data_IF_626919140404
#
_entry.id   IF_626919140404
#
_cell.length_a   1.000
_cell.length_b   1.000
_cell.length_c   1.000
_cell.angle_alpha   90.00
_cell.angle_beta   90.00
_cell.angle_gamma   90.00
#
_symmetry.space_group_name_H-M   'P 1'
#
loop_
_entity.id
_entity.type
_entity.pdbx_description
1 polymer ?
#
# COMPACT_ATOMS: atom_id res chain seq x y z
N UNK A 1 -2.97 42.35 -10.38
CA UNK A 1 -3.13 41.57 -10.88
C UNK A 1 -3.68 40.04 -10.73
N UNK A 2 -5.07 40.11 -11.17
CA UNK A 2 -5.55 38.84 -11.21
C UNK A 2 -4.68 37.57 -11.40
N UNK A 3 -4.63 36.82 -9.05
CA UNK A 3 -4.14 36.33 -9.15
C UNK A 3 -4.78 34.95 -10.03
N UNK A 4 -4.08 34.00 -11.59
CA UNK A 4 -3.99 33.14 -12.11
C UNK A 4 -4.33 31.86 -10.74
N UNK A 5 -5.39 31.03 -11.22
CA UNK A 5 -5.88 30.11 -10.12
C UNK A 5 -4.77 28.64 -10.51
N UNK A 6 -4.14 27.72 -9.64
CA UNK A 6 -2.84 26.46 -9.94
C UNK A 6 -3.94 25.84 -10.87
N UNK A 7 -3.41 25.50 -12.00
CA UNK A 7 -3.89 24.21 -12.90
C UNK A 7 -2.66 23.35 -12.23
N UNK A 8 -3.32 21.81 -11.84
CA UNK A 8 -2.89 20.88 -11.26
C UNK A 8 -1.92 20.07 -13.07
N UNK A 9 -0.83 19.08 -12.41
CA UNK A 9 0.34 19.17 -13.76
C UNK A 9 -0.63 17.54 -14.19
N UNK A 10 -1.53 17.17 -13.71
CA UNK A 10 -2.60 15.94 -14.30
C UNK A 10 -3.26 16.68 -15.33
N UNK A 11 -4.08 17.72 -14.74
CA UNK A 11 -5.26 18.21 -15.56
C UNK A 11 -4.40 19.29 -17.00
N UNK A 12 -3.31 19.82 -16.63
CA UNK A 12 -2.26 20.44 -17.77
C UNK A 12 -2.23 19.94 -18.96
N UNK A 13 -1.43 17.99 -18.54
CA UNK A 13 -0.94 17.37 -19.04
C UNK A 13 -2.27 16.86 -20.50
N UNK A 14 -3.52 16.83 -19.59
CA UNK A 14 -4.75 16.49 -20.49
C UNK A 14 -5.37 17.12 -21.65
N UNK A 15 -4.94 18.92 -20.99
CA UNK A 15 -5.73 19.93 -21.61
C UNK A 15 -5.84 19.85 -23.33
N UNK A 16 -6.37 20.37 -23.99
CA UNK A 16 -6.46 20.86 -25.70
C UNK A 16 -6.54 22.24 -25.69
N UNK A 17 -6.91 23.30 -24.01
CA UNK A 17 -6.61 24.47 -24.79
C UNK A 17 -5.62 25.26 -24.68
N UNK A 18 -5.48 24.88 -26.05
CA UNK A 18 -3.67 25.41 -26.61
C UNK A 18 -3.94 26.53 -26.75
N UNK A 19 -3.12 27.88 -26.13
CA UNK A 19 -2.73 29.12 -26.44
C UNK A 19 -3.40 29.88 -24.69
N UNK A 20 -4.36 28.95 -23.96
CA UNK A 20 -4.23 29.27 -22.50
C UNK A 20 -3.24 29.76 -21.71
N UNK A 21 -3.60 30.53 -20.59
CA UNK A 21 -2.57 31.19 -19.96
C UNK A 21 -2.71 30.11 -18.81
N UNK A 22 -1.75 29.52 -18.72
CA UNK A 22 -1.29 28.60 -17.07
C UNK A 22 -0.65 28.69 -15.94
N UNK A 23 -1.44 28.51 -15.13
CA UNK A 23 -0.40 28.27 -13.88
C UNK A 23 0.13 27.10 -13.03
N UNK A 24 1.01 26.42 -13.40
CA UNK A 24 1.33 25.52 -12.75
C UNK A 24 2.73 25.25 -11.26
N UNK A 25 2.49 24.70 -10.15
CA UNK A 25 3.04 24.83 -9.18
C UNK A 25 3.61 23.55 -8.93
N UNK A 26 4.42 23.33 -8.50
CA UNK A 26 5.30 21.90 -8.23
C UNK A 26 6.61 22.14 -7.28
N UNK A 27 7.17 20.90 -7.68
CA UNK A 27 8.96 21.07 -7.17
C UNK A 27 9.60 20.17 -8.60
N UNK A 28 11.12 20.89 -8.80
CA UNK A 28 11.62 20.34 -10.00
C UNK A 28 11.90 19.27 -10.15
N UNK A 29 11.95 18.27 -10.75
CA UNK A 29 12.72 16.78 -10.73
C UNK A 29 14.21 17.37 -11.75
N UNK A 30 13.59 17.77 -12.66
CA UNK A 30 15.32 17.95 -13.25
C UNK A 30 15.39 19.64 -14.04
N UNK A 31 16.45 20.20 -14.02
CA UNK A 31 17.00 21.45 -14.72
C UNK A 31 17.96 21.34 -16.04
N UNK A 32 17.37 21.47 -17.03
CA UNK A 32 18.96 21.15 -18.22
C UNK A 32 18.46 22.65 -18.62
N UNK A 33 19.86 23.92 -18.80
CA UNK A 33 19.98 24.77 -19.46
C UNK A 33 20.59 24.41 -20.30
N UNK A 34 19.99 25.67 -21.25
CA UNK A 34 20.99 25.58 -22.81
C UNK A 34 21.59 27.12 -23.59
N UNK A 35 22.19 27.57 -24.12
CA UNK A 35 22.41 28.83 -24.58
C UNK A 35 20.76 29.49 -24.58
N UNK A 36 19.93 28.70 -25.67
CA UNK A 36 19.18 29.54 -26.11
C UNK A 36 17.64 29.39 -25.49
N UNK A 37 17.63 28.06 -24.51
CA UNK A 37 16.55 27.69 -23.73
C UNK A 37 16.91 26.85 -22.75
N UNK A 38 15.98 26.90 -21.31
CA UNK A 38 16.14 26.21 -20.63
C UNK A 38 14.87 25.34 -19.94
N UNK A 39 14.87 23.81 -19.71
CA UNK A 39 13.64 23.60 -19.73
C UNK A 39 13.97 22.38 -18.04
N UNK A 40 12.87 22.87 -17.67
CA UNK A 40 12.18 22.24 -16.13
C UNK A 40 11.38 21.46 -16.01
N UNK A 41 11.68 20.34 -15.70
CA UNK A 41 10.74 19.30 -15.38
C UNK A 41 9.86 19.87 -14.33
N UNK A 42 8.93 20.03 -14.45
CA UNK A 42 7.87 20.26 -12.81
C UNK A 42 6.78 18.78 -12.46
N UNK A 43 6.80 19.12 -11.10
CA UNK A 43 5.91 17.67 -10.47
C UNK A 43 5.34 18.24 -9.56
N UNK A 44 3.99 17.91 -9.13
CA UNK A 44 3.00 18.45 -8.23
C UNK A 44 2.23 17.08 -7.52
N UNK A 45 3.22 15.57 -7.99
CA UNK A 45 2.47 14.89 -7.32
C UNK A 45 1.36 14.10 -7.86
N UNK A 46 0.50 15.13 -8.68
CA UNK A 46 -0.64 14.59 -9.07
C UNK A 46 -0.54 13.44 -9.91
N UNK A 47 0.62 13.45 -10.67
CA UNK A 47 0.81 12.14 -11.67
C UNK A 47 1.98 12.11 -11.41
N UNK A 48 3.00 10.41 -11.73
CA UNK A 48 3.88 10.71 -12.49
C UNK A 48 4.55 11.25 -13.24
N UNK A 49 3.98 11.77 -14.10
CA UNK A 49 4.69 12.53 -15.18
C UNK A 49 4.75 14.01 -14.65
N UNK A 50 5.83 14.36 -15.55
CA UNK A 50 6.02 16.10 -15.38
C UNK A 50 5.53 16.86 -16.52
N UNK A 51 4.88 17.79 -16.14
CA UNK A 51 5.03 18.80 -17.34
C UNK A 51 6.23 19.50 -17.33
N UNK A 52 6.47 20.06 -18.98
CA UNK A 52 7.91 20.47 -19.15
C UNK A 52 7.28 21.60 -19.38
N UNK A 53 8.39 22.88 -18.60
CA UNK A 53 8.39 24.33 -18.69
C UNK A 53 9.76 24.85 -19.75
N UNK A 54 9.31 25.64 -20.58
CA UNK A 54 9.94 25.78 -21.53
C UNK A 54 10.62 27.27 -21.02
N UNK A 55 11.62 27.55 -20.60
CA UNK A 55 12.18 29.17 -20.49
C UNK A 55 12.64 29.77 -21.58
N UNK A 56 12.58 30.71 -22.41
CA UNK A 56 13.25 31.96 -22.90
C UNK A 56 14.34 32.60 -21.93
N UNK A 57 15.57 32.58 -21.49
CA UNK A 57 16.24 33.27 -20.59
C UNK A 57 16.93 34.71 -20.70
N UNK A 58 16.24 35.24 -21.90
CA UNK A 58 15.41 36.58 -22.21
C UNK A 58 14.22 37.46 -21.23
N UNK A 59 13.46 35.90 -20.89
CA UNK A 59 12.44 36.44 -20.27
C UNK A 59 12.34 36.38 -19.04
N UNK A 60 13.30 35.32 -18.52
CA UNK A 60 13.15 35.46 -16.97
C UNK A 60 14.76 35.76 -16.69
N UNK A 61 15.28 36.20 -15.20
CA UNK A 61 16.47 36.39 -14.65
C UNK A 61 17.19 35.46 -15.14
N UNK A 62 18.51 35.79 -15.28
CA UNK A 62 19.58 34.37 -15.59
C UNK A 62 20.14 34.15 -14.27
N UNK A 63 20.13 34.70 -12.87
CA UNK A 63 20.45 34.63 -11.54
C UNK A 63 19.22 33.63 -10.89
N UNK A 64 18.21 34.57 -11.19
CA UNK A 64 16.86 33.37 -10.57
C UNK A 64 17.20 32.11 -11.22
N UNK A 65 17.09 31.96 -12.48
CA UNK A 65 17.22 30.41 -13.16
C UNK A 65 18.26 29.77 -12.46
N UNK A 66 19.20 30.01 -12.53
CA UNK A 66 20.73 29.38 -11.89
C UNK A 66 20.31 28.90 -10.47
N UNK A 67 19.35 29.69 -10.10
CA UNK A 67 19.20 28.60 -8.38
C UNK A 67 18.01 27.86 -8.89
N UNK A 68 17.31 27.86 -9.67
CA UNK A 68 16.21 26.69 -10.02
C UNK A 68 17.09 25.14 -9.98
N UNK A 69 17.04 24.59 -8.63
CA UNK A 69 17.75 22.98 -8.36
C UNK A 69 16.54 21.84 -8.48
N UNK A 70 17.47 21.10 -8.82
CA UNK A 70 16.39 19.63 -7.82
C UNK A 70 15.49 19.73 -6.57
N UNK A 71 14.47 19.05 -7.07
CA UNK A 71 14.01 19.28 -5.21
C UNK A 71 13.30 21.03 -5.33
N UNK A 72 13.63 22.34 -5.97
CA UNK A 72 13.10 23.54 -5.79
C UNK A 72 11.42 23.68 -5.95
N UNK A 73 10.97 24.53 -5.45
CA UNK A 73 9.55 24.64 -5.09
C UNK A 73 9.45 25.69 -5.94
N UNK A 74 8.62 25.90 -7.31
CA UNK A 74 8.36 26.71 -7.96
C UNK A 74 7.04 27.21 -8.35
N UNK A 75 6.48 28.71 -8.95
CA UNK A 75 5.20 28.75 -9.48
C UNK A 75 5.32 29.09 -10.90
N UNK A 76 5.36 28.47 -11.96
CA UNK A 76 5.46 28.47 -13.11
C UNK A 76 4.23 29.26 -13.70
N UNK A 77 4.11 30.79 -14.53
CA UNK A 77 2.71 31.13 -15.58
C UNK A 77 3.47 31.54 -16.73
N UNK A 78 2.57 30.49 -17.88
CA UNK A 78 3.18 30.50 -18.93
C UNK A 78 2.17 30.16 -19.52
N UNK A 79 2.21 30.17 -21.43
CA UNK A 79 1.20 29.69 -22.53
C UNK A 79 1.04 28.30 -22.53
N UNK A 80 -0.10 27.16 -22.37
CA UNK A 80 0.41 26.23 -22.36
C UNK A 80 0.00 25.71 -24.57
N UNK A 81 0.97 25.28 -24.91
CA UNK A 81 1.46 24.46 -26.62
C UNK A 81 1.01 23.29 -26.52
N UNK A 82 1.21 23.06 -27.66
CA UNK A 82 1.45 21.53 -27.75
C UNK A 82 3.15 21.38 -27.87
N UNK A 83 3.54 20.23 -27.75
CA UNK A 83 4.49 20.11 -27.56
C UNK A 83 4.96 19.40 -28.91
N UNK A 84 6.70 20.06 -29.10
CA UNK A 84 7.30 19.21 -30.15
C UNK A 84 8.26 18.14 -29.79
N UNK A 85 8.35 17.90 -28.56
CA UNK A 85 9.06 16.68 -27.62
C UNK A 85 8.61 15.52 -27.84
N UNK A 86 9.17 14.39 -28.34
CA UNK A 86 8.89 12.85 -27.98
C UNK A 86 8.22 12.92 -26.87
N UNK A 87 7.40 12.41 -26.86
CA UNK A 87 6.77 11.86 -25.29
C UNK A 87 6.15 12.43 -24.43
N UNK A 88 5.81 13.76 -24.76
CA UNK A 88 4.99 14.61 -23.86
C UNK A 88 3.60 15.21 -25.09
N UNK A 89 2.37 15.46 -24.88
CA UNK A 89 1.34 15.84 -25.80
C UNK A 89 1.43 17.64 -25.33
N UNK A 90 1.91 18.00 -24.59
CA UNK A 90 1.96 19.61 -24.15
C UNK A 90 3.21 20.28 -23.72
N UNK A 91 3.51 21.28 -23.46
CA UNK A 91 4.43 21.77 -22.76
C UNK A 91 4.00 23.28 -22.33
N UNK A 92 4.60 24.59 -21.37
CA UNK A 92 3.75 25.59 -21.17
C UNK A 92 5.68 26.19 -21.51
N UNK A 93 5.36 27.19 -22.29
CA UNK A 93 6.05 28.34 -22.73
C UNK A 93 6.26 29.50 -21.80
N UNK A 94 7.29 29.03 -20.96
CA UNK A 94 6.82 30.43 -19.95
C UNK A 94 7.08 31.92 -19.60
N UNK A 95 6.34 32.34 -19.29
CA UNK A 95 6.38 33.95 -19.20
C UNK A 95 7.01 34.91 -18.00
N UNK A 96 6.59 33.68 -16.51
CA UNK A 96 7.05 34.62 -15.08
C UNK A 96 7.27 32.76 -14.85
N UNK A 97 8.61 33.12 -13.49
CA UNK A 97 8.41 31.99 -12.61
C UNK A 97 8.32 32.88 -11.30
N UNK A 98 7.88 32.49 -9.92
CA UNK A 98 7.97 32.87 -8.72
C UNK A 98 8.73 31.72 -8.07
N UNK A 99 9.59 31.88 -7.53
CA UNK A 99 10.46 30.74 -6.67
C UNK A 99 9.75 30.95 -4.97
N UNK A 100 9.40 29.60 -4.54
CA UNK A 100 8.58 29.57 -2.76
C UNK A 100 9.61 29.03 -2.27
N UNK A 101 10.26 28.27 -2.66
CA UNK A 101 11.99 27.27 -2.12
C UNK A 101 12.82 27.11 -3.20
N UNK A 102 13.91 27.67 -2.77
CA UNK A 102 15.69 27.03 -3.05
C UNK A 102 15.42 25.64 -2.41
N UNK A 103 16.48 24.84 -3.16
CA UNK A 103 16.90 23.83 -3.10
C UNK A 103 18.53 23.19 -3.08
N UNK A 104 19.37 22.96 -1.88
CA UNK A 104 20.20 22.99 -1.52
C UNK A 104 21.33 21.54 -1.91
N UNK A 105 22.21 21.49 -2.65
CA UNK A 105 23.24 20.11 -3.02
C UNK A 105 22.77 19.11 -2.28
N UNK A 106 22.75 19.57 -0.70
CA UNK A 106 22.47 18.42 0.42
C UNK A 106 21.34 17.51 0.48
N UNK A 107 19.94 18.29 -0.37
CA UNK A 107 18.77 17.55 -0.83
C UNK A 107 19.20 16.37 -0.94
N UNK A 108 18.86 15.01 -0.17
CA UNK A 108 18.84 13.65 0.11
C UNK A 108 18.58 12.78 -1.45
N UNK A 109 17.64 13.60 -1.74
CA UNK A 109 17.01 12.82 -2.80
C UNK A 109 17.58 13.27 -4.51
N UNK A 110 18.70 13.75 -4.66
CA UNK A 110 19.33 14.20 -5.77
C UNK A 110 18.85 13.37 -7.35
N UNK A 111 19.16 13.38 -8.35
CA UNK A 111 18.91 13.45 -9.53
C UNK A 111 20.31 12.15 -9.78
N UNK A 112 20.17 11.32 -8.88
CA UNK A 112 20.83 9.93 -8.88
C UNK A 112 20.06 8.55 -8.36
N UNK A 113 20.62 7.84 -9.18
CA UNK A 113 20.08 6.47 -8.73
C UNK A 113 20.31 5.81 -7.26
N UNK A 114 19.29 5.94 -6.57
CA UNK A 114 19.41 5.13 -4.85
C UNK A 114 18.64 3.93 -4.52
N UNK A 115 19.24 3.46 -3.90
CA UNK A 115 18.83 2.23 -2.94
C UNK A 115 17.80 2.39 -2.07
N UNK A 116 17.09 1.30 -2.13
CA UNK A 116 15.98 1.59 -1.30
C UNK A 116 16.00 1.51 0.25
N UNK A 117 17.22 0.80 0.69
CA UNK A 117 17.90 1.44 2.15
C UNK A 117 18.10 2.54 2.14
N UNK A 118 18.83 3.00 1.44
CA UNK A 118 18.98 4.75 1.75
C UNK A 118 17.63 5.99 1.52
N UNK A 119 16.59 5.23 0.76
CA UNK A 119 15.52 6.26 0.52
C UNK A 119 14.58 6.16 1.76
N UNK A 120 14.87 4.52 2.52
CA UNK A 120 13.78 4.25 3.97
C UNK A 120 14.84 5.10 5.14
N UNK A 121 15.64 5.70 5.09
CA UNK A 121 16.42 6.44 6.28
C UNK A 121 15.98 8.03 6.19
N UNK A 122 15.57 8.36 5.15
CA UNK A 122 14.77 9.44 4.31
C UNK A 122 13.49 9.22 4.45
N UNK A 123 12.57 8.61 5.05
CA UNK A 123 11.24 7.97 4.37
C UNK A 123 10.15 9.25 4.80
N UNK A 124 10.44 10.43 5.22
CA UNK A 124 9.87 11.41 5.25
C UNK A 124 10.21 12.22 3.84
N UNK A 125 11.04 12.18 3.08
CA UNK A 125 11.76 12.87 1.55
C UNK A 125 11.23 12.12 0.65
N UNK A 126 11.53 10.43 1.28
CA UNK A 126 11.46 9.59 -0.18
C UNK A 126 9.90 9.41 -1.01
N UNK A 127 8.70 10.08 -0.59
CA UNK A 127 7.66 10.16 -0.83
C UNK A 127 7.69 11.33 -2.01
N UNK A 128 8.73 12.41 -2.67
CA UNK A 128 9.10 13.12 -3.44
C UNK A 128 9.78 12.10 -4.71
N UNK A 129 9.98 10.79 -4.54
CA UNK A 129 10.45 10.03 -6.17
C UNK A 129 9.53 9.19 -6.55
N UNK A 130 9.94 9.05 -8.22
CA UNK A 130 8.99 8.28 -8.98
C UNK A 130 8.34 6.71 -8.03
N UNK A 131 9.38 6.53 -7.65
CA UNK A 131 8.79 4.58 -7.10
C UNK A 131 7.82 4.94 -5.85
N UNK A 132 7.96 6.12 -5.05
CA UNK A 132 7.20 5.99 -3.75
C UNK A 132 5.95 7.06 -3.72
N UNK A 133 6.19 7.91 -4.71
CA UNK A 133 5.15 8.76 -5.68
C UNK A 133 3.94 7.82 -6.49
N UNK A 134 4.44 6.92 -7.11
CA UNK A 134 3.42 5.59 -7.52
C UNK A 134 2.82 4.80 -6.46
N UNK A 135 3.84 4.09 -5.92
CA UNK A 135 3.18 2.85 -4.41
C UNK A 135 2.24 3.69 -3.86
N UNK A 136 2.36 5.46 -3.20
CA UNK A 136 1.46 5.84 -2.84
C UNK A 136 -0.19 6.13 -3.45
N UNK A 137 -0.24 6.42 -4.86
CA UNK A 137 -1.25 7.17 -5.61
C UNK A 137 -1.94 5.52 -5.81
N UNK A 138 -1.12 4.40 -5.99
CA UNK A 138 -1.96 3.06 -6.14
C UNK A 138 -2.44 2.81 -4.69
N UNK A 139 -1.47 2.77 -3.59
CA UNK A 139 -2.30 2.09 -2.20
C UNK A 139 -3.21 3.59 -1.75
N UNK A 140 -3.36 4.76 -2.27
CA UNK A 140 -4.80 5.42 -2.34
C UNK A 140 -6.13 5.01 -3.23
N UNK A 141 -5.55 4.55 -4.23
CA UNK A 141 -6.35 3.61 -5.14
C UNK A 141 -6.92 2.50 -4.95
N UNK A 142 -6.51 1.66 -4.08
CA UNK A 142 -6.33 0.35 -2.83
C UNK A 142 -7.80 0.55 -2.25
N UNK A 143 -7.13 1.78 -1.52
CA UNK A 143 -8.14 2.25 -0.29
C UNK A 143 -9.76 2.63 -0.97
N UNK A 144 -9.71 3.12 -2.23
CA UNK A 144 -10.96 3.35 -2.95
C UNK A 144 -11.39 2.20 -3.12
N UNK A 145 -10.84 1.29 -4.38
CA UNK A 145 -11.27 0.06 -4.54
C UNK A 145 -12.06 -0.92 -3.53
N UNK A 146 -11.45 -0.90 -2.29
CA UNK A 146 -12.19 -1.84 -1.12
C UNK A 146 -13.06 -0.99 -0.67
N UNK A 147 -13.15 -0.11 -0.44
CA UNK A 147 -14.24 1.05 0.02
C UNK A 147 -15.49 0.64 -1.03
N UNK A 148 -15.20 0.83 -2.24
CA UNK A 148 -15.92 0.95 -3.51
C UNK A 148 -17.07 -0.43 -2.92
N UNK A 149 -16.01 -1.48 -3.22
CA UNK A 149 -16.47 -2.78 -3.36
C UNK A 149 -17.04 -3.37 -1.95
N UNK A 150 -17.25 -2.78 -1.01
CA UNK A 150 -17.99 -3.07 -0.07
C UNK A 150 -18.98 -2.68 0.33
N UNK A 151 -19.22 -1.18 -0.42
CA UNK A 151 -20.13 -0.06 -0.57
C UNK A 151 -21.28 -0.73 -1.67
N UNK A 152 -20.86 -1.40 -2.85
CA UNK A 152 -21.53 -1.43 -3.87
C UNK A 152 -22.70 -2.72 -3.64
N UNK A 153 -21.67 -4.01 -2.89
CA UNK A 153 -21.89 -5.03 -1.93
C UNK A 153 -22.94 -4.91 -1.00
N UNK A 154 -22.94 -4.25 -0.62
CA UNK A 154 -24.33 -3.70 0.90
C UNK A 154 -23.65 -4.20 1.79
N UNK A 155 -22.16 -3.97 2.25
CA UNK A 155 -21.70 -4.42 3.54
C UNK A 155 -21.63 -2.51 4.08
N UNK A 156 -21.47 -2.54 5.33
CA UNK A 156 -21.19 -1.63 5.98
C UNK A 156 -19.77 -1.32 7.13
N UNK A 157 -19.11 -0.06 6.53
CA UNK A 157 -17.60 -0.30 7.42
C UNK A 157 -17.59 0.32 8.76
N UNK A 158 -17.67 -0.72 9.44
CA UNK A 158 -17.56 -1.07 10.78
C UNK A 158 -16.18 -1.19 11.28
N UNK A 159 -15.85 0.63 12.43
CA UNK A 159 -14.97 0.86 13.28
C UNK A 159 -14.83 0.09 14.45
N UNK A 160 -14.28 -1.14 14.09
CA UNK A 160 -13.54 -1.71 15.46
C UNK A 160 -12.97 -0.78 16.19
N UNK A 161 -12.65 -1.21 17.99
CA UNK A 161 -11.73 -0.67 18.75
C UNK A 161 -10.21 -0.93 18.45
N UNK A 162 -9.34 -0.19 18.66
CA UNK A 162 -8.13 -0.17 18.85
C UNK A 162 -7.28 -0.78 20.18
N UNK A 163 -8.40 -0.36 20.81
CA UNK A 163 -7.94 -0.44 22.45
C UNK A 163 -8.30 -1.77 22.94
N UNK A 164 -8.31 -2.54 23.56
CA UNK A 164 -8.47 -3.82 24.05
C UNK A 164 -8.01 -4.37 25.00
N UNK A 165 -8.88 -5.32 25.79
CA UNK A 165 -8.60 -6.18 26.76
C UNK A 165 -8.28 -7.36 26.69
N UNK A 166 -9.32 -7.93 25.43
CA UNK A 166 -8.90 -8.95 25.17
C UNK A 166 -7.83 -9.07 23.68
N UNK A 167 -7.19 -10.90 23.78
CA UNK A 167 -6.18 -11.31 22.64
C UNK A 167 -7.71 -12.05 21.99
N UNK A 168 -7.02 -11.56 20.63
CA UNK A 168 -7.90 -12.02 19.51
C UNK A 168 -7.47 -13.24 18.95
N UNK A 169 -6.28 -13.29 19.01
CA UNK A 169 -5.80 -14.95 18.30
C UNK A 169 -4.97 -15.32 19.52
N UNK A 170 -4.68 -14.90 21.13
CA UNK A 170 -4.40 -16.09 21.82
C UNK A 170 -2.87 -16.02 21.70
N UNK A 171 -1.89 -15.56 20.93
CA UNK A 171 -1.06 -15.40 20.26
C UNK A 171 0.09 -14.63 21.16
N UNK A 172 -0.33 -13.74 22.13
CA UNK A 172 0.08 -12.97 23.84
C UNK A 172 0.91 -12.57 23.27
N UNK A 173 2.16 -11.89 22.59
CA UNK A 173 2.61 -11.25 22.09
C UNK A 173 1.79 -9.39 21.71
N UNK A 174 1.48 -8.81 22.46
CA UNK A 174 0.48 -7.09 22.22
C UNK A 174 1.12 -5.80 22.31
N UNK A 175 1.50 -5.11 22.47
CA UNK A 175 1.75 -3.72 22.91
C UNK A 175 0.67 -3.13 24.03
N UNK A 176 1.48 -2.99 24.88
CA UNK A 176 0.41 -2.17 26.14
C UNK A 176 0.30 -1.00 26.46
N UNK A 177 -0.93 -0.36 26.33
CA UNK A 177 -1.60 0.61 26.31
C UNK A 177 -1.87 1.04 28.07
N UNK A 178 -1.15 2.33 28.60
CA UNK A 178 -0.65 2.70 30.24
C UNK A 178 -0.80 3.66 30.14
N UNK A 179 -1.45 4.91 31.18
CA UNK A 179 -1.28 5.91 31.70
C UNK A 179 -0.45 6.06 32.67
N UNK A 180 0.04 4.43 33.31
CA UNK A 180 0.38 4.66 34.87
C UNK A 180 1.74 5.21 34.76
N UNK A 181 2.54 5.57 35.78
CA UNK A 181 3.73 5.42 35.48
C UNK A 181 4.71 4.65 36.26
N UNK A 182 5.26 4.31 34.90
CA UNK A 182 6.34 2.94 34.93
C UNK A 182 7.73 3.33 36.14
N UNK A 183 7.88 4.10 36.71
CA UNK A 183 8.79 4.27 37.50
C UNK A 183 8.16 3.82 39.32
N UNK A 184 7.10 3.99 39.28
CA UNK A 184 5.97 3.82 40.72
C UNK A 184 4.75 2.87 40.22
N UNK A 185 4.92 1.75 40.00
CA UNK A 185 3.81 0.26 39.44
C UNK A 185 3.65 0.21 41.08
N UNK A 186 1.85 0.47 41.77
CA UNK A 186 1.46 -0.37 42.68
C UNK A 186 1.23 -1.88 41.70
N UNK A 187 1.51 -2.74 43.05
CA UNK A 187 1.24 -3.88 43.24
C UNK A 187 -0.22 -4.20 44.56
N UNK A 188 -0.42 -5.22 43.45
CA UNK A 188 -1.51 -6.35 44.10
C UNK A 188 -0.80 -7.13 45.25
N UNK A 189 -1.69 -7.37 46.11
CA UNK A 189 -1.18 -8.50 47.28
C UNK A 189 -0.36 -9.78 46.96
N UNK A 190 -0.80 -10.60 45.50
CA UNK A 190 -0.05 -11.67 44.83
C UNK A 190 1.28 -10.73 44.27
N UNK A 191 1.37 -9.58 44.06
CA UNK A 191 2.81 -9.17 43.67
C UNK A 191 2.96 -8.26 41.95
N UNK A 192 1.33 -8.80 41.50
CA UNK A 192 1.03 -8.43 40.21
C UNK A 192 0.96 -6.57 40.33
N UNK A 193 1.28 -6.12 39.03
CA UNK A 193 0.79 -5.14 38.77
C UNK A 193 -0.67 -4.42 39.34
N UNK A 194 -0.92 -3.76 39.87
CA UNK A 194 -2.74 -3.15 40.11
C UNK A 194 -3.14 -2.35 39.04
N UNK A 195 -3.86 -2.74 38.41
CA UNK A 195 -4.46 -2.02 36.71
C UNK A 195 -5.83 -1.28 37.25
N UNK A 196 -5.95 -1.56 38.41
CA UNK A 196 -7.58 -0.75 38.65
C UNK A 196 -7.29 0.60 39.09
N UNK A 197 -6.14 1.08 39.22
CA UNK A 197 -5.88 2.67 38.95
C UNK A 197 -5.22 3.02 37.92
N UNK A 198 -5.22 2.21 36.73
CA UNK A 198 -5.28 2.69 35.30
C UNK A 198 -6.17 3.39 34.49
N UNK A 199 -6.00 3.42 33.16
CA UNK A 199 -6.92 4.65 32.51
C UNK A 199 -8.13 3.94 32.36
N UNK A 200 -8.01 2.58 31.93
CA UNK A 200 -9.48 1.92 32.23
C UNK A 200 -9.96 0.94 33.14
N UNK A 201 -9.03 0.73 33.99
CA UNK A 201 -9.22 -0.02 35.49
C UNK A 201 -9.13 -1.41 35.39
N UNK A 202 -8.53 -1.48 33.97
CA UNK A 202 -7.92 -2.79 33.60
C UNK A 202 -6.79 -2.91 33.04
N UNK A 203 -5.63 -3.74 32.70
CA UNK A 203 -4.85 -4.27 31.57
C UNK A 203 -5.57 -3.91 30.06
N UNK A 204 -4.94 -3.53 29.10
CA UNK A 204 -5.04 -2.83 27.92
C UNK A 204 -4.20 -2.77 27.22
N UNK A 205 -4.11 -2.99 25.46
CA UNK A 205 -3.19 -2.99 24.99
C UNK A 205 -3.64 -2.84 23.60
N UNK A 206 -3.18 -2.52 22.40
CA UNK A 206 -3.43 -2.39 20.98
C UNK A 206 -3.86 -3.26 20.29
N UNK A 207 -4.92 -3.78 19.76
CA UNK A 207 -5.40 -4.90 18.97
C UNK A 207 -4.56 -5.50 17.94
N UNK A 208 -4.68 -7.07 17.31
CA UNK A 208 -4.17 -7.54 16.53
C UNK A 208 -5.21 -7.57 15.44
N UNK A 209 -6.30 -7.47 16.24
CA UNK A 209 -7.53 -8.03 14.81
C UNK A 209 -8.95 -7.49 15.17
N UNK A 210 -9.40 -7.12 14.65
CA UNK A 210 -10.81 -6.85 14.94
C UNK A 210 -11.88 -7.50 14.76
N UNK A 211 -11.44 -8.75 14.25
CA UNK A 211 -12.34 -9.87 14.05
C UNK A 211 -13.71 -9.91 15.04
N UNK A 212 -13.50 -10.33 16.40
CA UNK A 212 -14.29 -10.58 17.30
C UNK A 212 -14.88 -9.63 17.52
N UNK A 213 -14.84 -8.05 17.43
CA UNK A 213 -16.08 -7.36 17.43
C UNK A 213 -16.49 -7.23 16.02
N UNK A 214 -16.05 -7.68 14.89
CA UNK A 214 -16.90 -7.95 13.99
C UNK A 214 -17.55 -8.63 13.53
N UNK A 215 -17.56 -9.98 14.10
CA UNK A 215 -18.74 -10.87 14.09
C UNK A 215 -19.80 -10.38 15.08
N UNK A 216 -19.96 -9.26 16.20
CA UNK A 216 -21.04 -8.77 16.97
C UNK A 216 -21.31 -7.72 15.39
N UNK A 217 -20.73 -7.06 14.71
CA UNK A 217 -21.11 -5.94 14.10
C UNK A 217 -22.14 -7.33 12.72
N UNK A 218 -21.32 -8.18 12.10
CA UNK A 218 -21.87 -9.06 11.33
C UNK A 218 -23.53 -9.59 11.96
N UNK A 219 -24.00 -9.68 13.16
CA UNK A 219 -24.92 -10.31 13.63
C UNK A 219 -26.45 -9.22 13.86
N UNK A 220 -25.64 -7.65 13.50
CA UNK A 220 -26.46 -6.80 13.48
C UNK A 220 -26.69 -6.27 12.49
N UNK A 221 -25.93 -5.90 11.21
CA UNK A 221 -25.78 -5.74 9.79
C UNK A 221 -25.77 -6.33 8.92
N UNK A 222 -25.91 -7.63 9.06
CA UNK A 222 -25.96 -8.58 8.00
C UNK A 222 -24.26 -9.07 7.60
N UNK A 223 -23.74 -7.89 7.04
CA UNK A 223 -23.11 -8.03 6.51
C UNK A 223 -21.83 -6.52 6.71
N UNK A 224 -20.44 -6.97 7.20
CA UNK A 224 -19.85 -5.51 8.17
C UNK A 224 -18.42 -5.98 7.23
N UNK A 225 -17.56 -5.04 6.96
CA UNK A 225 -16.42 -5.06 6.88
C UNK A 225 -15.31 -4.04 8.00
N UNK A 226 -14.31 -4.59 8.64
CA UNK A 226 -13.37 -3.19 9.27
C UNK A 226 -12.07 -3.10 8.08
N UNK A 227 -11.40 -1.89 8.31
CA UNK A 227 -11.01 -1.39 7.68
C UNK A 227 -10.16 -0.44 8.36
N UNK A 228 -8.83 -0.47 9.11
CA UNK A 228 -8.03 -0.32 10.66
C UNK A 228 -6.91 -0.61 10.39
N UNK A 229 -5.33 0.26 11.28
CA UNK A 229 -4.81 -0.41 11.86
C UNK A 229 -4.50 -1.30 13.40
N UNK A 230 -4.13 -2.34 12.59
CA UNK A 230 -3.41 -3.59 13.98
C UNK A 230 -1.78 -3.64 14.26
N UNK A 231 -1.71 -4.32 15.34
CA UNK A 231 -0.21 -4.02 15.80
C UNK A 231 0.25 -5.47 16.07
N UNK A 232 1.41 -5.50 15.71
CA UNK A 232 1.99 -7.10 16.27
C UNK A 232 2.98 -6.96 17.15
N UNK A 233 3.45 -7.02 18.52
CA UNK A 233 4.76 -6.96 19.55
C UNK A 233 5.82 -7.81 19.25
N UNK A 234 5.54 -9.03 18.05
CA UNK A 234 6.51 -9.87 17.85
C UNK A 234 8.16 -9.41 17.62
N UNK A 235 8.99 -9.37 17.83
CA UNK A 235 10.70 -9.21 17.91
C UNK A 235 10.83 -10.26 16.58
N UNK A 236 10.20 -10.06 15.12
CA UNK A 236 10.34 -10.27 14.18
C UNK A 236 10.80 -9.25 12.92
N UNK A 237 12.35 -9.27 12.86
CA UNK A 237 12.80 -8.15 12.02
C UNK A 237 13.12 -8.96 10.42
N UNK A 238 12.16 -9.23 9.76
CA UNK A 238 12.22 -9.72 8.29
C UNK A 238 11.88 -8.76 7.44
N UNK A 239 11.32 -8.73 6.14
CA UNK A 239 11.77 -8.00 4.88
C UNK A 239 9.90 -7.26 4.68
N UNK A 240 9.34 -8.54 5.60
CA UNK A 240 7.73 -8.69 5.03
C UNK A 240 7.09 -8.21 6.55
N UNK A 241 7.33 -8.09 7.74
CA UNK A 241 6.82 -8.33 8.46
C UNK A 241 7.18 -6.55 9.22
N UNK A 242 5.84 -5.72 9.83
CA UNK A 242 5.69 -4.41 10.45
C UNK A 242 5.15 -5.04 12.15
N UNK A 243 5.66 -3.47 12.85
CA UNK A 243 4.72 -3.70 13.94
C UNK A 243 3.49 -2.69 14.25
N UNK A 244 2.97 -1.69 13.22
CA UNK A 244 1.52 -1.46 12.66
C UNK A 244 1.66 -2.27 11.10
N UNK A 245 0.41 -2.10 11.02
CA UNK A 245 0.14 -2.52 9.34
C UNK A 245 -1.71 -2.16 9.63
N UNK A 246 -1.79 -2.47 8.75
CA UNK A 246 -3.57 -2.15 8.13
C UNK A 246 -3.86 -3.18 7.85
N UNK A 247 -5.17 -4.01 8.25
CA UNK A 247 -6.18 -5.09 7.81
C UNK A 247 -7.06 -4.33 7.45
N UNK A 248 -7.96 -5.36 6.38
CA UNK A 248 -9.71 -5.48 6.01
C UNK A 248 -9.91 -6.28 5.98
N UNK A 249 -10.90 -6.82 7.04
CA UNK A 249 -11.52 -7.53 7.56
C UNK A 249 -12.88 -7.87 7.52
N UNK A 250 -13.37 -8.17 6.41
CA UNK A 250 -14.99 -8.70 6.58
C UNK A 250 -15.09 -9.94 7.24
N UNK A 251 -16.78 -9.73 7.60
CA UNK A 251 -17.76 -10.80 8.44
C UNK A 251 -18.87 -10.34 7.62
N UNK A 252 -19.27 -11.76 7.41
CA UNK A 252 -20.70 -11.81 6.46
C UNK A 252 -21.50 -12.90 7.72
N UNK A 253 -22.69 -12.59 8.53
CA UNK A 253 -23.62 -13.64 8.64
C UNK A 253 -24.65 -14.09 7.46
N UNK A 254 -24.61 -15.94 7.85
CA UNK A 254 -25.10 -16.52 6.90
C UNK A 254 -23.88 -17.43 5.73
N UNK A 255 -22.73 -16.71 5.96
CA UNK A 255 -22.09 -17.11 4.97
C UNK A 255 -21.24 -18.50 5.09
N UNK A 256 -21.14 -19.23 4.34
CA UNK A 256 -20.25 -20.69 4.49
C UNK A 256 -19.14 -20.33 3.56
N UNK A 257 -18.30 -21.53 4.14
CA UNK A 257 -16.92 -21.98 3.56
C UNK A 257 -16.75 -21.30 2.21
N UNK A 258 -17.84 -22.23 0.98
CA UNK A 258 -17.86 -21.87 -0.19
C UNK A 258 -17.94 -20.25 -0.85
N UNK A 259 -18.93 -19.75 0.10
CA UNK A 259 -19.39 -18.60 -0.24
C UNK A 259 -18.12 -17.60 0.34
N UNK A 260 -17.14 -17.50 1.25
CA UNK A 260 -15.67 -17.06 1.70
C UNK A 260 -15.26 -17.25 0.61
N UNK A 261 -14.74 -18.74 -0.22
CA UNK A 261 -13.81 -18.57 -0.98
C UNK A 261 -14.05 -18.01 -2.64
N UNK A 262 -15.54 -18.00 -2.72
CA UNK A 262 -16.00 -16.93 -3.50
C UNK A 262 -15.70 -15.18 -3.36
N UNK A 263 -15.98 -15.09 -2.39
CA UNK A 263 -16.05 -13.45 -1.90
C UNK A 263 -14.67 -13.20 -1.86
N UNK A 264 -13.20 -14.15 -1.30
CA UNK A 264 -12.34 -13.79 -1.43
C UNK A 264 -11.65 -13.51 -2.71
N UNK A 265 -11.99 -14.28 -4.01
CA UNK A 265 -11.68 -14.50 -5.18
C UNK A 265 -11.95 -13.68 -5.88
N UNK A 266 -13.41 -13.04 -5.86
CA UNK A 266 -14.33 -11.52 -6.14
C UNK A 266 -13.50 -10.74 -5.99
N UNK A 267 -13.36 -10.10 -4.34
CA UNK A 267 -12.87 -9.18 -3.67
C UNK A 267 -11.29 -8.92 -4.19
N UNK A 268 -10.46 -9.84 -4.48
CA UNK A 268 -9.08 -9.78 -4.50
C UNK A 268 -9.21 -9.52 -6.46
N UNK A 269 -9.73 -10.07 -7.48
CA UNK A 269 -9.87 -9.61 -8.55
C UNK A 269 -10.76 -8.41 -8.90
N UNK A 270 -11.66 -8.29 -8.19
CA UNK A 270 -11.88 -6.52 -8.53
C UNK A 270 -11.04 -5.14 -7.94
N UNK A 271 -10.40 -5.60 -6.95
CA UNK A 271 -9.07 -4.23 -6.59
C UNK A 271 -8.00 -4.92 -7.63
N UNK A 272 -7.64 -5.67 -8.11
CA UNK A 272 -6.86 -5.96 -9.50
C UNK A 272 -7.20 -5.15 -10.68
N UNK A 273 -8.42 -5.72 -11.07
CA UNK A 273 -9.22 -4.71 -11.75
C UNK A 273 -9.11 -3.47 -12.12
N UNK A 274 -9.72 -2.74 -10.57
CA UNK A 274 -9.27 -1.51 -10.79
C UNK A 274 -7.87 -0.58 -10.33
N UNK A 275 -7.14 -1.62 -9.86
CA UNK A 275 -5.59 -0.96 -10.01
C UNK A 275 -5.22 -0.99 -11.54
N UNK A 276 -5.59 -2.01 -12.83
CA UNK A 276 -5.21 -1.99 -14.28
C UNK A 276 -6.09 -1.11 -14.58
N UNK A 277 -7.25 -0.23 -14.31
CA UNK A 277 -7.90 0.65 -14.73
C UNK A 277 -7.74 2.14 -14.69
N UNK A 278 -7.56 2.49 -13.00
CA UNK A 278 -7.34 3.46 -12.75
C UNK A 278 -5.89 4.07 -12.34
N UNK A 279 -4.82 2.97 -12.10
CA UNK A 279 -3.18 2.97 -11.81
C UNK A 279 -2.62 2.90 -13.10
N UNK A 280 -2.75 3.30 -14.60
CA UNK A 280 -2.22 2.22 -16.21
C UNK A 280 -0.71 3.03 -15.46
N UNK A 281 -0.28 4.43 -15.75
CA UNK A 281 0.87 5.15 -15.65
C UNK A 281 1.70 4.87 -14.45
N UNK A 282 1.28 4.69 -13.31
CA UNK A 282 2.34 4.05 -11.96
C UNK A 282 2.50 2.89 -12.44
N UNK A 283 1.65 2.09 -12.71
CA UNK A 283 1.64 0.79 -13.19
C UNK A 283 2.81 0.17 -14.25
N UNK A 284 2.63 0.85 -14.92
CA UNK A 284 3.60 0.54 -16.05
C UNK A 284 5.00 1.44 -15.63
N UNK A 285 5.25 2.36 -15.03
CA UNK A 285 6.78 2.53 -14.16
C UNK A 285 7.00 1.69 -13.67
N UNK A 286 6.20 0.97 -12.63
CA UNK A 286 6.89 -0.14 -11.86
C UNK A 286 7.18 -1.07 -12.64
N UNK A 287 6.43 -1.46 -13.42
CA UNK A 287 6.87 -2.52 -14.55
C UNK A 287 7.93 -2.67 -15.06
N UNK A 288 8.17 -1.46 -15.66
CA UNK A 288 9.51 -1.32 -16.19
C UNK A 288 11.06 -1.08 -15.34
N UNK A 289 10.71 -0.46 -13.87
CA UNK A 289 11.37 0.00 -13.51
C UNK A 289 11.96 -1.05 -12.16
N UNK A 290 10.92 -1.68 -11.67
CA UNK A 290 10.92 -2.82 -10.47
C UNK A 290 10.50 -4.18 -11.05
N UNK A 291 9.89 -4.57 -11.41
CA UNK A 291 8.84 -5.67 -12.05
C UNK A 291 8.83 -6.14 -13.25
N UNK A 292 9.55 -6.24 -14.20
CA UNK A 292 8.91 -6.70 -15.40
C UNK A 292 7.63 -7.48 -15.77
N UNK A 293 7.67 -8.18 -14.80
CA UNK A 293 5.94 -9.35 -14.87
C UNK A 293 5.26 -8.91 -14.31
N UNK A 294 5.05 -7.74 -13.88
CA UNK A 294 3.86 -7.12 -12.91
C UNK A 294 2.46 -7.13 -13.28
N UNK A 295 2.82 -6.43 -14.73
CA UNK A 295 1.28 -6.05 -15.02
C UNK A 295 0.42 -7.46 -15.60
N UNK A 296 1.76 -8.44 -16.23
CA UNK A 296 1.56 -9.42 -16.92
C UNK A 296 0.97 -10.58 -15.60
N UNK A 297 1.69 -10.77 -14.62
CA UNK A 297 0.81 -11.07 -13.11
C UNK A 297 -0.17 -11.13 -12.93
N UNK A 298 -0.79 -9.83 -12.74
CA UNK A 298 -2.12 -8.75 -12.71
C UNK A 298 -2.66 -9.48 -13.42
N UNK A 299 -2.72 -9.57 -14.39
CA UNK A 299 -3.51 -10.21 -15.79
C UNK A 299 -3.68 -11.56 -15.49
N UNK A 300 -2.40 -12.21 -15.40
CA UNK A 300 -3.13 -14.07 -15.02
C UNK A 300 -3.53 -14.41 -13.96
N UNK A 301 -3.85 -13.29 -12.60
CA UNK A 301 -4.46 -13.87 -11.75
C UNK A 301 -5.83 -13.30 -12.01
N UNK A 302 -6.22 -12.02 -12.67
CA UNK A 302 -7.60 -11.88 -13.37
C UNK A 302 -8.08 -13.28 -14.24
N UNK A 303 -7.01 -13.66 -15.39
CA UNK A 303 -7.68 -14.08 -16.01
C UNK A 303 -8.02 -15.93 -15.10
N UNK A 304 -7.01 -16.34 -14.27
CA UNK A 304 -7.59 -17.56 -13.68
C UNK A 304 -8.52 -17.97 -12.80
N UNK A 305 -8.99 -19.16 -12.54
CA UNK A 305 -9.88 -19.81 -11.50
C UNK A 305 -9.08 -20.13 -10.46
N UNK A 306 -8.77 -19.67 -8.94
CA UNK A 306 -8.17 -19.80 -7.90
C UNK A 306 -8.39 -21.67 -7.30
N UNK A 307 -7.14 -21.60 -7.23
CA UNK A 307 -7.27 -23.38 -6.63
C UNK A 307 -7.43 -23.53 -5.58
N UNK A 308 -8.98 -24.26 -5.36
CA UNK A 308 -9.60 -24.88 -4.02
C UNK A 308 -8.91 -25.98 -3.67
N UNK A 309 -8.01 -26.12 -2.63
CA UNK A 309 -7.13 -26.71 -2.10
C UNK A 309 -7.10 -27.25 -0.82
N UNK A 310 -7.59 -28.23 -0.36
CA UNK A 310 -7.58 -29.45 1.16
C UNK A 310 -6.37 -29.18 1.27
N UNK A 311 -5.85 -28.97 2.64
CA UNK A 311 -4.60 -28.93 3.45
C UNK A 311 -3.68 -30.32 3.31
N UNK A 312 -4.43 -31.20 3.54
CA UNK A 312 -3.96 -32.52 3.34
C UNK A 312 -3.96 -33.02 1.83
N UNK A 313 -4.99 -32.23 1.01
CA UNK A 313 -3.90 -32.95 -0.25
C UNK A 313 -3.31 -31.79 -0.77
N UNK A 314 -3.06 -30.65 -0.34
CA UNK A 314 -1.78 -29.67 -0.48
C UNK A 314 -0.07 -30.12 -0.12
N UNK A 315 -0.10 -30.57 1.19
CA UNK A 315 0.50 -31.72 2.25
C UNK A 315 1.17 -32.86 0.95
N UNK A 316 0.13 -33.96 0.30
CA UNK A 316 -0.02 -34.84 -0.11
C UNK A 316 1.03 -34.40 -1.43
N UNK A 317 0.78 -33.12 -1.77
CA UNK A 317 1.14 -32.81 -3.79
C UNK A 317 2.76 -32.21 -2.91
N UNK A 318 3.34 -31.32 -1.70
CA UNK A 318 4.33 -31.25 -1.00
C UNK A 318 5.17 -32.48 -1.24
N UNK A 319 5.09 -33.34 -0.69
CA UNK A 319 5.49 -34.87 -0.38
C UNK A 319 5.96 -35.74 -1.28
N UNK A 320 4.94 -35.66 -2.37
CA UNK A 320 5.59 -35.97 -3.83
C UNK A 320 6.50 -35.01 -4.61
N UNK A 321 6.59 -34.06 -4.46
CA UNK A 321 7.59 -32.99 -4.64
C UNK A 321 8.91 -33.23 -4.03
N UNK A 322 9.24 -33.36 -2.95
CA UNK A 322 10.39 -34.04 -2.05
C UNK A 322 10.53 -35.32 -2.39
N UNK A 323 9.83 -36.41 -2.68
CA UNK A 323 10.22 -37.72 -3.18
C UNK A 323 10.33 -37.45 -4.93
N UNK A 324 10.25 -36.30 -5.87
CA UNK A 324 10.64 -36.43 -7.11
C UNK A 324 11.98 -35.27 -6.86
N UNK A 325 12.22 -35.31 -5.53
CA UNK A 325 13.87 -34.62 -5.57
C UNK A 325 14.07 -33.10 -5.05
N UNK A 326 12.74 -32.78 -4.70
CA UNK A 326 12.67 -30.75 -4.23
C UNK A 326 12.86 -31.10 -3.26
N UNK A 327 13.68 -29.83 -2.82
CA UNK A 327 14.70 -29.52 -1.48
C UNK A 327 13.51 -28.40 -0.83
N UNK A 328 12.88 -28.35 0.51
CA UNK A 328 12.46 -27.51 0.87
C UNK A 328 13.66 -27.08 2.48
N UNK A 329 13.64 -25.91 2.82
CA UNK A 329 14.64 -25.69 3.59
C UNK A 329 13.45 -26.12 5.58
N UNK A 330 12.36 -26.05 5.19
CA UNK A 330 11.46 -26.16 6.45
C UNK A 330 10.97 -27.69 6.24
N UNK A 331 10.64 -28.75 7.90
CA UNK A 331 9.94 -29.55 7.30
C UNK A 331 8.23 -29.74 6.98
N UNK A 332 7.48 -30.21 6.11
CA UNK A 332 6.60 -30.33 6.12
C UNK A 332 5.17 -31.43 6.21
N UNK A 333 5.42 -32.07 7.17
CA UNK A 333 4.63 -33.02 7.32
C UNK A 333 3.20 -32.97 7.87
N UNK A 334 2.23 -33.65 7.67
CA UNK A 334 0.81 -33.58 8.67
C UNK A 334 0.98 -32.92 9.82
N UNK A 335 0.36 -31.97 9.81
CA UNK A 335 -0.33 -31.18 11.49
C UNK A 335 0.70 -29.99 11.53
N UNK A 336 2.38 -29.58 10.41
CA UNK A 336 3.09 -29.25 10.44
C UNK A 336 2.16 -27.24 9.89
N UNK A 337 2.08 -26.21 9.97
CA UNK A 337 1.78 -25.04 9.64
C UNK A 337 3.13 -25.08 8.04
N UNK A 338 2.45 -24.42 7.41
CA UNK A 338 3.34 -24.11 5.55
C UNK A 338 4.11 -22.92 5.86
N UNK A 339 5.28 -23.14 5.77
CA UNK A 339 6.46 -22.19 5.41
C UNK A 339 6.18 -21.65 3.88
N UNK A 340 6.61 -20.30 3.72
CA UNK A 340 6.74 -19.28 2.54
C UNK A 340 7.21 -19.99 1.34
N UNK A 341 8.01 -20.90 1.39
CA UNK A 341 8.52 -21.70 0.54
C UNK A 341 7.56 -22.77 0.05
N UNK A 342 6.91 -23.37 1.01
CA UNK A 342 5.28 -24.99 0.11
C UNK A 342 4.74 -23.93 -0.03
N UNK A 343 3.87 -22.84 0.21
CA UNK A 343 3.33 -21.89 -0.26
C UNK A 343 3.73 -21.15 -1.59
N UNK A 344 4.90 -20.83 -2.25
CA UNK A 344 5.51 -20.44 -2.99
C UNK A 344 5.28 -21.41 -4.09
N UNK A 345 6.14 -22.59 -3.36
CA UNK A 345 5.87 -23.79 -4.63
C UNK A 345 4.68 -24.44 -5.59
N UNK A 346 3.50 -23.98 -4.23
CA UNK A 346 2.02 -24.81 -4.56
C UNK A 346 1.32 -23.72 -5.82
N UNK A 347 1.80 -22.14 -5.64
CA UNK A 347 0.97 -21.23 -6.80
C UNK A 347 2.17 -20.84 -7.67
N UNK A 348 3.70 -20.62 -7.51
CA UNK A 348 4.12 -20.68 -8.50
C UNK A 348 5.28 -21.88 -9.64
N UNK A 349 4.92 -23.25 -8.96
CA UNK A 349 5.65 -23.88 -9.54
C UNK A 349 4.66 -25.11 -9.96
N UNK A 350 3.90 -25.64 -9.29
CA UNK A 350 3.12 -26.89 -9.39
C UNK A 350 1.63 -26.40 -10.58
N UNK A 351 0.69 -24.98 -9.66
CA UNK A 351 -0.90 -24.71 -10.63
C UNK A 351 -0.15 -23.46 -11.06
N UNK A 352 0.43 -22.73 -10.79
CA UNK A 352 0.94 -21.67 -11.46
C UNK A 352 -0.46 -20.36 -11.86
N UNK A 353 -0.82 -20.52 -10.43
CA UNK A 353 -2.12 -19.71 -10.41
C UNK A 353 -2.18 -19.49 -8.62
N UNK A 354 -3.19 -18.40 -8.37
CA UNK A 354 -3.40 -18.65 -6.91
C UNK A 354 -4.47 -19.36 -6.27
N UNK A 355 -4.05 -19.80 -5.18
CA UNK A 355 -4.71 -21.43 -4.35
C UNK A 355 -5.07 -20.46 -3.12
N UNK A 356 -6.42 -20.89 -2.74
CA UNK A 356 -7.04 -20.74 -1.49
C UNK A 356 -7.22 -22.42 -0.89
N UNK A 357 -6.10 -21.80 0.47
CA UNK A 357 -6.27 -23.47 1.11
C UNK A 357 -7.16 -23.36 2.07
N UNK A 358 -7.84 -24.81 2.42
CA UNK A 358 -8.60 -24.43 3.08
C UNK A 358 -8.72 -25.97 4.46
N UNK A 359 -9.90 -26.50 5.17
CA UNK A 359 -9.86 -27.37 6.03
C UNK A 359 -8.28 -28.06 6.95
N UNK A 360 -7.60 -27.18 7.33
CA UNK A 360 -6.65 -26.91 8.55
C UNK A 360 -6.30 -27.80 9.41
N UNK A 361 -5.31 -28.58 10.03
CA UNK A 361 -6.08 -29.26 11.75
C UNK A 361 -5.92 -28.01 12.62
N UNK A 362 -6.89 -28.63 13.18
CA UNK A 362 -7.26 -27.67 14.28
C UNK A 362 -6.34 -27.27 15.52
N UNK A 363 -5.09 -28.17 15.75
CA UNK A 363 -4.06 -28.11 16.58
C UNK A 363 -3.59 -26.89 16.16
N UNK A 364 -3.62 -26.37 14.90
CA UNK A 364 -2.76 -25.15 14.68
C UNK A 364 -3.20 -24.18 13.91
N UNK A 365 -4.82 -23.97 14.48
CA UNK A 365 -5.76 -22.85 14.46
C UNK A 365 -6.58 -22.58 15.07
N UNK A 366 -6.87 -20.95 15.24
CA UNK A 366 -7.30 -20.13 16.03
C UNK A 366 -8.55 -20.65 16.69
N UNK A 367 -8.77 -20.58 17.75
CA UNK A 367 -9.43 -21.41 18.41
C UNK A 367 -11.53 -20.43 18.21
N UNK A 368 -11.59 -19.74 17.38
CA UNK A 368 -12.81 -19.51 16.56
C UNK A 368 -13.18 -19.87 15.61
N UNK A 369 -12.54 -21.05 14.76
CA UNK A 369 -12.45 -21.66 13.97
C UNK A 369 -13.54 -23.00 13.88
N UNK A 370 -14.71 -23.02 13.19
CA UNK A 370 -15.89 -23.97 13.19
C UNK A 370 -14.89 -25.31 13.09
N UNK A 371 -14.85 -26.46 13.42
CA UNK A 371 -15.09 -27.62 13.45
C UNK A 371 -15.35 -28.37 12.38
N UNK A 372 -14.78 -29.28 12.05
CA UNK A 372 -15.64 -29.98 10.22
C UNK A 372 -16.00 -31.39 10.58
N UNK A 373 -17.49 -31.58 10.74
CA UNK A 373 -18.01 -32.70 11.06
C UNK A 373 -17.33 -33.73 11.21
N UNK A 374 -16.18 -34.17 10.08
CA UNK A 374 -15.20 -35.55 9.80
C UNK A 374 -14.28 -35.53 10.91
N UNK A 375 -14.12 -34.05 11.90
CA UNK A 375 -13.26 -34.51 13.29
C UNK A 375 -13.78 -34.58 14.38
N UNK A 376 -15.33 -34.21 14.36
CA UNK A 376 -16.06 -34.58 15.33
C UNK A 376 -16.37 -35.68 16.38
N UNK A 377 -15.09 -36.58 15.77
CA UNK A 377 -15.32 -38.37 16.30
C UNK A 377 -13.95 -38.87 16.95
#
# INVERSE_FOLDING_TARGET
MEKLKRTKVVDALKSTAYGSIVNVKGWVRTHRSSKAVDFIALNDGSTINNIQIVVDPSKVDANQLAQITTGACISATGTLVESQGKGQNVEIQCDSIEIYGLCGNDYPMQKKGQSFEYMRKYAHLRLRTNTFGAVMRIRHNMAMAIHTYFHEHGYFYFNTPLITASDCEGAGQMFQVTTKNLYNLKRTEDGKIDYSDDFFGKQTSLTVSGQLEGELGATALGAIYTFGPTFRAENSNTPRHLAEFWMVEPEVAFLDMDGLMELEEDFIKYCIRWALDNCKDDLEFLNKMIDKGLIARLQSVLDSEFVHLPYTEGIRILQEAIAKGKKFEFPCEWGDDLASEHERFLVEEHFKKPVIMTNYPKAIKAFYMKIDEEESG
#
